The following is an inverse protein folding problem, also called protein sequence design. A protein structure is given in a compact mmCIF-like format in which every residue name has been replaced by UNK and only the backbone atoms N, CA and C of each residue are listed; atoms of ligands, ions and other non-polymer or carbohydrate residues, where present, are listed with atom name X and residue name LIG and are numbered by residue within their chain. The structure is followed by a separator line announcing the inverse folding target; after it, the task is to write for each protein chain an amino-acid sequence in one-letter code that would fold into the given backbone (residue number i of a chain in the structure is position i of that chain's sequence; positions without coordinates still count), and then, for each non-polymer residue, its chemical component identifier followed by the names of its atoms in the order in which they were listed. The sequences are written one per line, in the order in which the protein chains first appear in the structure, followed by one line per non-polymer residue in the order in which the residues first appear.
data_IF_159346423845
#
_entry.id   IF_159346423845
#
_cell.length_a   1.000
_cell.length_b   1.000
_cell.length_c   1.000
_cell.angle_alpha   90.00
_cell.angle_beta   90.00
_cell.angle_gamma   90.00
#
_symmetry.space_group_name_H-M   'P 1'
#
loop_
_entity.id
_entity.type
_entity.pdbx_description
1 polymer ?
#
# COMPACT_ATOMS: atom_id res chain seq x y z
N UNK A 1 -34.71 17.64 -7.46
CA UNK A 1 -35.32 18.47 -6.67
C UNK A 1 -34.71 19.84 -6.78
N UNK A 2 -35.19 21.06 -7.50
CA UNK A 2 -34.54 22.29 -7.71
C UNK A 2 -34.24 22.89 -6.50
N UNK A 3 -34.73 22.67 -5.21
CA UNK A 3 -34.55 23.14 -3.86
C UNK A 3 -33.39 22.39 -3.34
N UNK A 4 -33.02 21.07 -3.35
CA UNK A 4 -31.84 20.12 -3.25
C UNK A 4 -30.61 20.55 -3.65
N UNK A 5 -30.80 20.91 -5.31
CA UNK A 5 -29.84 21.22 -5.99
C UNK A 5 -29.10 22.84 -5.51
N UNK A 6 -30.47 23.64 -5.08
CA UNK A 6 -30.00 25.07 -4.47
C UNK A 6 -29.37 25.02 -3.18
N UNK A 7 -29.99 23.96 -2.32
CA UNK A 7 -29.31 23.61 -1.27
C UNK A 7 -27.84 23.21 -1.25
N UNK A 8 -27.46 22.44 -1.84
CA UNK A 8 -26.04 22.01 -2.15
C UNK A 8 -25.33 23.44 -3.30
N UNK A 9 -25.95 23.81 -4.14
CA UNK A 9 -25.07 25.09 -4.72
C UNK A 9 -24.50 25.91 -3.49
N UNK A 10 -25.35 26.13 -2.90
CA UNK A 10 -25.19 27.27 -1.45
C UNK A 10 -23.98 26.77 -0.23
N UNK A 11 -24.13 25.24 -0.08
CA UNK A 11 -23.27 24.71 1.04
C UNK A 11 -21.90 24.38 -0.30
N UNK A 12 -21.77 24.18 -1.24
CA UNK A 12 -20.25 23.97 -2.31
C UNK A 12 -19.76 25.37 -2.17
N UNK A 13 -20.31 26.47 -2.84
CA UNK A 13 -19.77 27.86 -2.46
C UNK A 13 -19.71 28.03 -0.82
N UNK A 14 -20.36 27.88 -0.04
CA UNK A 14 -19.66 28.26 0.89
C UNK A 14 -18.11 27.39 1.49
N UNK A 15 -18.47 26.48 1.63
CA UNK A 15 -17.28 25.17 1.59
C UNK A 15 -16.07 26.21 0.79
N UNK A 16 -16.10 26.75 -0.84
CA UNK A 16 -14.75 27.18 -1.55
C UNK A 16 -14.77 28.16 -0.70
N UNK A 17 -15.23 29.08 0.01
CA UNK A 17 -15.51 30.43 0.40
C UNK A 17 -14.38 30.53 1.66
N UNK A 18 -14.77 29.04 2.61
CA UNK A 18 -13.99 28.91 3.65
C UNK A 18 -12.26 28.34 3.57
N UNK A 19 -12.90 27.37 2.35
CA UNK A 19 -11.34 27.36 1.69
C UNK A 19 -10.30 27.91 1.21
N UNK A 20 -10.70 28.92 0.72
CA UNK A 20 -10.03 30.15 0.24
C UNK A 20 -9.68 31.01 1.44
N UNK A 21 -10.63 31.03 2.49
CA UNK A 21 -10.14 31.67 3.38
C UNK A 21 -9.08 31.39 4.09
N UNK A 22 -8.76 29.66 4.50
CA UNK A 22 -7.64 29.12 4.62
C UNK A 22 -6.35 29.53 3.99
N UNK A 23 -6.71 29.15 2.89
CA UNK A 23 -5.28 29.44 1.71
C UNK A 23 -4.83 30.81 1.74
N UNK A 24 -5.79 31.54 2.06
CA UNK A 24 -5.43 33.44 2.31
C UNK A 24 -4.48 33.63 3.32
N UNK A 25 -4.93 33.02 4.73
CA UNK A 25 -4.65 32.63 5.77
C UNK A 25 -2.99 32.24 6.12
N UNK A 26 -2.70 31.26 5.59
CA UNK A 26 -1.41 30.91 5.39
C UNK A 26 -0.72 31.44 4.39
N UNK A 27 -1.26 32.32 3.05
CA UNK A 27 -0.31 32.74 2.31
C UNK A 27 0.34 34.16 2.95
N UNK A 28 -0.63 34.79 4.11
CA UNK A 28 -0.12 36.07 4.69
C UNK A 28 0.82 35.64 5.68
N UNK A 29 0.56 34.48 6.33
CA UNK A 29 1.92 33.99 7.08
C UNK A 29 3.17 33.84 6.72
N UNK A 30 2.91 33.27 5.55
CA UNK A 30 4.38 33.42 4.37
C UNK A 30 4.84 34.51 4.14
N UNK A 31 3.86 35.40 4.09
CA UNK A 31 4.28 36.75 3.13
C UNK A 31 4.97 37.76 4.37
N UNK A 32 4.67 37.89 5.57
CA UNK A 32 5.11 37.94 6.97
C UNK A 32 6.49 37.65 6.96
N UNK A 33 7.11 36.50 6.63
CA UNK A 33 8.33 35.83 7.01
C UNK A 33 8.76 36.06 5.78
N UNK A 34 8.61 36.20 4.68
CA UNK A 34 9.23 36.06 3.45
C UNK A 34 10.65 37.30 3.28
N UNK A 35 11.35 37.63 4.42
CA UNK A 35 12.89 37.57 4.41
C UNK A 35 13.66 36.41 4.95
N UNK A 36 13.36 35.49 5.27
CA UNK A 36 14.68 34.55 5.34
C UNK A 36 15.09 34.03 6.77
N UNK A 37 14.43 34.93 7.92
CA UNK A 37 15.13 34.56 9.37
C UNK A 37 14.20 33.73 10.04
N UNK A 38 13.05 33.89 10.36
CA UNK A 38 11.96 32.98 11.32
C UNK A 38 11.90 31.76 10.74
N UNK A 39 11.90 30.70 11.22
CA UNK A 39 11.59 29.32 11.28
C UNK A 39 10.07 29.43 11.05
N UNK A 40 9.53 28.89 9.70
CA UNK A 40 8.24 28.05 9.69
C UNK A 40 8.01 26.65 9.25
N UNK A 41 6.97 26.43 10.14
CA UNK A 41 6.27 25.07 10.15
C UNK A 41 5.01 24.91 9.49
N UNK A 42 5.42 23.97 8.19
CA UNK A 42 4.45 22.99 7.99
C UNK A 42 3.93 21.85 8.70
N UNK A 43 2.62 22.67 9.44
CA UNK A 43 1.70 21.53 10.53
C UNK A 43 0.39 20.66 9.30
N UNK A 44 1.03 19.69 9.02
CA UNK A 44 0.11 18.79 8.26
C UNK A 44 0.00 17.59 8.93
N UNK A 45 -1.44 17.26 8.44
CA UNK A 45 -2.34 16.16 9.39
C UNK A 45 -3.76 15.59 8.60
N UNK A 46 -4.67 14.85 8.93
CA UNK A 46 -6.10 14.82 8.76
C UNK A 46 -6.39 15.94 9.09
N UNK A 47 -7.90 16.36 8.81
CA UNK A 47 -8.75 17.40 9.29
C UNK A 47 -8.90 17.96 10.95
N UNK A 48 -8.87 16.58 11.34
CA UNK A 48 -9.17 16.42 13.21
C UNK A 48 -7.46 16.87 13.98
N UNK A 49 -6.81 16.84 12.94
CA UNK A 49 -4.94 16.73 13.70
C UNK A 49 -5.17 18.11 13.90
N UNK A 50 -6.11 19.12 12.68
CA UNK A 50 -5.42 20.72 13.28
C UNK A 50 -6.84 21.34 14.48
N UNK A 51 -7.53 20.61 15.20
CA UNK A 51 -8.34 20.89 15.76
C UNK A 51 -7.77 20.67 17.27
N UNK A 52 -8.22 22.44 17.91
CA UNK A 52 -6.99 22.89 19.21
C UNK A 52 -7.26 22.06 20.45
N UNK A 53 -8.18 21.20 20.23
CA UNK A 53 -8.32 19.89 21.21
C UNK A 53 -7.68 18.37 20.94
N UNK A 54 -7.94 18.11 20.00
CA UNK A 54 -6.91 17.48 19.62
C UNK A 54 -5.82 17.12 19.64
N UNK A 55 -4.87 18.26 18.79
CA UNK A 55 -3.63 18.47 18.58
C UNK A 55 -3.09 18.99 19.81
N UNK A 56 -3.73 18.93 21.26
CA UNK A 56 -2.96 19.18 22.57
C UNK A 56 -2.16 20.84 22.50
N UNK A 57 -2.76 21.54 21.56
CA UNK A 57 -2.01 22.88 21.53
C UNK A 57 -0.40 22.94 21.23
N UNK A 58 -0.65 21.86 19.99
CA UNK A 58 0.59 21.72 19.47
C UNK A 58 0.85 23.19 18.72
N UNK A 59 0.23 23.61 17.98
CA UNK A 59 0.78 24.91 17.37
C UNK A 59 1.19 26.07 18.11
N UNK A 60 0.36 26.33 19.70
CA UNK A 60 0.18 26.95 20.12
C UNK A 60 1.61 26.87 20.67
N UNK A 61 2.49 25.75 21.14
CA UNK A 61 4.00 25.88 21.71
C UNK A 61 4.46 25.62 20.80
N UNK A 62 4.39 25.69 19.37
CA UNK A 62 5.36 26.39 18.41
C UNK A 62 5.60 27.71 17.92
N UNK A 63 4.73 28.24 18.22
CA UNK A 63 4.38 29.79 18.42
C UNK A 63 4.93 30.32 19.59
N UNK A 64 5.09 29.79 20.58
CA UNK A 64 5.55 30.01 21.94
C UNK A 64 7.20 29.76 21.63
N UNK A 65 7.79 29.49 21.00
CA UNK A 65 8.95 28.69 20.41
C UNK A 65 9.11 29.66 19.50
N UNK A 66 8.64 31.06 18.91
CA UNK A 66 9.23 31.67 17.92
C UNK A 66 8.71 31.41 16.54
N UNK A 67 8.22 29.98 16.07
CA UNK A 67 7.85 29.39 15.13
C UNK A 67 6.36 29.72 14.11
N UNK A 68 6.80 30.21 12.99
CA UNK A 68 5.54 30.36 12.50
C UNK A 68 4.86 29.03 11.78
N UNK A 69 3.78 29.27 11.74
CA UNK A 69 3.03 27.87 11.31
C UNK A 69 1.99 27.68 10.32
N UNK A 70 2.10 27.11 9.48
CA UNK A 70 1.07 27.35 8.52
C UNK A 70 0.86 25.92 8.65
N UNK A 71 -0.65 25.00 7.86
CA UNK A 71 -0.95 23.78 7.24
C UNK A 71 -1.27 23.96 6.14
N UNK A 72 -1.13 22.63 5.87
CA UNK A 72 -1.45 21.90 4.89
C UNK A 72 -2.88 22.24 3.81
N UNK A 73 -3.58 23.15 4.29
CA UNK A 73 -4.43 23.80 3.71
C UNK A 73 -3.84 24.66 2.70
N UNK A 74 -2.68 25.04 2.65
CA UNK A 74 -2.10 26.14 1.83
C UNK A 74 -2.18 25.35 0.22
N UNK A 75 -1.47 23.86 0.28
CA UNK A 75 -2.10 23.41 -0.84
C UNK A 75 -2.84 23.14 -1.62
N UNK A 76 -4.40 23.48 -1.23
CA UNK A 76 -5.54 22.95 -1.67
C UNK A 76 -5.86 23.38 -2.62
N UNK A 77 -4.86 24.74 -3.34
CA UNK A 77 -5.68 24.54 -4.81
C UNK A 77 -4.42 24.98 -5.90
N UNK A 78 -3.28 23.95 -5.29
CA UNK A 78 -2.23 23.71 -6.05
C UNK A 78 -1.80 22.59 -6.62
N UNK A 79 -1.53 23.04 -8.03
CA UNK A 79 -1.38 21.55 -8.80
C UNK A 79 0.17 21.15 -8.64
N UNK A 80 -0.02 20.20 -7.78
CA UNK A 80 1.78 20.01 -7.00
C UNK A 80 1.72 18.54 -7.93
N UNK A 81 2.27 18.19 -9.17
CA UNK A 81 2.21 16.62 -9.24
C UNK A 81 3.46 15.96 -7.90
N UNK A 82 2.45 14.90 -8.07
CA UNK A 82 3.09 13.29 -7.28
C UNK A 82 3.85 12.46 -7.70
N UNK A 83 3.93 12.12 -8.74
CA UNK A 83 4.20 10.94 -9.63
C UNK A 83 5.92 10.28 -9.34
N UNK A 84 6.94 11.77 -8.44
CA UNK A 84 7.97 11.24 -7.84
C UNK A 84 7.76 10.37 -6.58
N UNK A 85 6.90 9.52 -6.11
CA UNK A 85 6.43 9.07 -5.16
C UNK A 85 5.71 7.51 -4.92
N UNK A 86 6.29 6.72 -4.43
CA UNK A 86 5.73 5.54 -4.64
C UNK A 86 4.23 5.06 -3.70
N UNK A 87 3.43 6.30 -4.05
CA UNK A 87 2.84 6.38 -3.38
C UNK A 87 1.34 6.49 -4.46
N UNK A 88 -0.33 5.23 -4.58
CA UNK A 88 -1.50 5.83 -4.64
C UNK A 88 -2.27 6.53 -4.52
N UNK A 89 -2.01 7.75 -5.08
CA UNK A 89 -3.15 8.75 -4.53
C UNK A 89 -4.24 8.91 -4.40
N UNK A 90 -5.19 7.22 -3.97
CA UNK A 90 -6.45 7.19 -3.37
C UNK A 90 -7.03 8.03 -2.37
N UNK A 91 -6.52 8.46 -1.49
CA UNK A 91 -7.10 9.24 -0.47
C UNK A 91 -6.97 10.47 -0.51
N UNK A 92 -7.96 11.57 0.06
CA UNK A 92 -7.92 12.82 -0.10
C UNK A 92 -6.74 13.38 0.89
N UNK A 93 -7.41 13.10 2.23
CA UNK A 93 -6.02 13.60 3.07
C UNK A 93 -4.19 13.37 3.00
N UNK A 94 -4.54 11.75 2.75
CA UNK A 94 -2.75 11.79 2.48
C UNK A 94 -2.23 12.03 0.87
N UNK A 95 -2.84 12.38 -0.10
CA UNK A 95 -3.02 12.44 -1.02
C UNK A 95 -2.69 13.90 -0.71
N UNK A 96 -3.17 15.15 -0.05
CA UNK A 96 -3.47 16.44 0.25
C UNK A 96 -1.98 16.98 1.34
N UNK A 97 -1.60 15.65 2.08
CA UNK A 97 -0.18 15.30 3.39
C UNK A 97 1.02 15.40 2.09
N UNK A 98 1.06 14.42 1.68
CA UNK A 98 2.10 13.91 0.17
C UNK A 98 2.74 15.32 -0.51
N UNK A 99 1.27 16.35 -0.66
CA UNK A 99 1.68 17.08 -1.71
C UNK A 99 2.31 18.30 -1.16
N UNK A 100 1.86 18.49 0.18
CA UNK A 100 2.35 19.65 1.23
C UNK A 100 3.81 19.29 1.61
N UNK A 101 3.81 17.98 1.54
CA UNK A 101 5.42 17.93 2.01
C UNK A 101 6.53 18.15 0.84
N UNK A 102 5.89 18.00 -0.80
CA UNK A 102 6.01 17.72 -1.45
C UNK A 102 6.74 19.21 -1.52
N UNK A 103 5.69 20.16 -1.57
CA UNK A 103 5.64 21.65 -1.52
C UNK A 103 6.98 22.78 -0.74
N UNK A 104 6.81 21.84 0.64
CA UNK A 104 7.77 21.68 1.25
C UNK A 104 9.19 22.01 1.03
N UNK A 105 9.40 20.08 0.13
CA UNK A 105 10.36 20.11 0.24
C UNK A 105 11.75 21.15 -0.70
N UNK A 106 10.88 22.22 -1.82
CA UNK A 106 11.39 22.62 -2.51
C UNK A 106 11.59 23.55 -2.49
N UNK A 107 11.15 24.23 -0.83
CA UNK A 107 11.09 25.61 -0.16
C UNK A 107 12.77 25.80 0.33
N UNK A 108 13.00 26.80 0.76
CA UNK A 108 13.93 26.96 1.15
C UNK A 108 14.18 26.81 2.79
N UNK A 109 15.25 26.60 3.43
CA UNK A 109 15.80 25.59 4.89
C UNK A 109 15.11 26.54 6.10
N UNK A 110 14.57 27.24 5.97
CA UNK A 110 13.73 28.06 7.21
C UNK A 110 12.41 27.71 6.72
N UNK A 111 11.49 26.62 6.04
CA UNK A 111 10.53 25.94 5.97
C UNK A 111 10.76 24.46 6.07
N UNK A 112 9.80 24.18 7.12
CA UNK A 112 10.18 22.88 7.48
C UNK A 112 8.35 22.18 7.53
N UNK A 113 8.88 20.77 7.44
CA UNK A 113 7.82 19.59 7.66
C UNK A 113 7.67 18.89 8.53
N UNK A 114 6.30 18.74 9.26
CA UNK A 114 5.96 18.28 10.87
C UNK A 114 4.80 17.66 10.66
N UNK A 115 4.59 16.34 10.46
CA UNK A 115 3.37 15.90 10.21
C UNK A 115 2.48 15.03 11.38
N UNK A 116 1.59 14.73 11.74
CA UNK A 116 1.00 14.88 12.65
C UNK A 116 0.31 13.53 12.67
N UNK A 117 0.24 12.83 13.22
CA UNK A 117 -0.90 11.22 13.27
C UNK A 117 -0.98 10.59 14.16
N UNK A 118 -2.26 9.82 14.39
CA UNK A 118 -2.78 9.40 15.72
C UNK A 118 -3.01 7.83 15.48
N UNK A 119 -2.48 7.18 14.25
CA UNK A 119 -2.31 5.52 14.51
C UNK A 119 -1.54 5.38 13.73
N UNK A 120 -1.06 4.36 14.02
CA UNK A 120 -0.19 3.14 13.19
C UNK A 120 -0.49 2.40 12.11
N UNK A 121 -1.84 2.35 11.94
CA UNK A 121 -2.51 1.57 11.42
C UNK A 121 -3.27 2.22 10.23
N UNK A 122 -3.49 2.18 8.83
CA UNK A 122 -4.32 3.11 8.01
C UNK A 122 -3.48 3.48 6.70
N UNK A 123 -3.83 3.91 5.80
CA UNK A 123 -3.61 5.27 4.73
C UNK A 123 -1.89 5.68 5.09
N UNK A 124 -1.84 6.20 6.27
CA UNK A 124 -1.03 6.92 6.69
C UNK A 124 0.28 6.22 7.16
N UNK A 125 0.48 5.15 7.52
CA UNK A 125 1.47 4.13 7.58
C UNK A 125 2.22 3.76 6.51
N UNK A 126 1.51 3.73 4.90
CA UNK A 126 2.16 4.14 4.05
C UNK A 126 2.30 5.22 3.52
N UNK A 127 1.65 6.60 3.90
CA UNK A 127 2.27 7.52 3.59
C UNK A 127 3.64 8.18 4.00
N UNK A 128 3.70 7.91 5.75
CA UNK A 128 5.09 8.45 6.19
C UNK A 128 6.50 7.87 5.87
N UNK A 129 6.83 6.91 4.88
CA UNK A 129 8.10 6.14 4.46
C UNK A 129 8.30 7.39 3.19
N UNK A 130 6.86 7.34 2.27
CA UNK A 130 7.21 7.90 0.85
C UNK A 130 7.58 10.08 1.77
N UNK A 131 6.83 10.19 2.54
CA UNK A 131 6.60 11.41 2.65
C UNK A 131 8.13 12.21 3.53
N UNK A 132 9.11 11.06 4.39
CA UNK A 132 10.45 10.74 4.60
C UNK A 132 11.35 10.71 3.68
N UNK A 133 11.16 9.86 2.15
CA UNK A 133 11.59 9.36 1.46
C UNK A 133 12.02 10.69 0.44
N UNK A 134 10.89 11.67 0.21
CA UNK A 134 10.82 12.83 -0.54
C UNK A 134 11.27 13.88 0.34
N UNK A 135 11.41 14.09 1.36
CA UNK A 135 12.31 14.93 2.31
C UNK A 135 13.79 14.95 2.40
N UNK A 136 13.93 13.64 2.58
CA UNK A 136 15.68 13.59 2.99
C UNK A 136 16.02 13.49 1.44
N UNK A 137 15.09 12.93 0.00
CA UNK A 137 15.58 13.41 -1.13
C UNK A 137 16.02 15.45 -1.27
N UNK A 138 15.28 16.04 -0.52
CA UNK A 138 15.61 17.54 -1.15
C UNK A 138 16.12 17.80 0.43
N UNK A 139 16.91 17.32 1.21
CA UNK A 139 18.12 17.41 1.80
C UNK A 139 17.06 17.94 3.72
N UNK A 140 15.85 17.68 3.54
CA UNK A 140 14.95 18.20 4.77
C UNK A 140 14.75 16.70 5.43
N UNK A 141 14.53 16.34 6.66
CA UNK A 141 14.14 15.82 8.13
C UNK A 141 12.72 15.70 7.95
N UNK A 142 11.82 14.59 8.34
CA UNK A 142 10.28 14.37 8.96
C UNK A 142 10.00 14.62 10.36
N UNK A 143 9.74 15.53 10.67
CA UNK A 143 9.32 15.40 12.38
C UNK A 143 7.89 14.81 12.29
N UNK A 144 7.89 13.84 12.61
CA UNK A 144 6.94 13.22 13.07
C UNK A 144 6.40 12.65 14.67
N UNK A 145 4.81 13.44 14.77
CA UNK A 145 4.29 13.89 16.11
C UNK A 145 3.20 12.57 15.96
N UNK A 146 3.14 11.53 16.83
CA UNK A 146 1.92 10.56 17.30
C UNK A 146 1.53 11.48 18.42
N UNK A 147 -0.18 11.44 18.16
CA UNK A 147 -1.29 11.97 18.86
C UNK A 147 -1.98 10.99 19.88
N UNK A 148 -1.37 10.36 20.42
CA UNK A 148 -1.94 9.83 21.25
C UNK A 148 -2.91 10.12 22.38
N UNK A 149 -3.72 8.87 22.99
CA UNK A 149 -5.01 9.36 23.87
C UNK A 149 -4.36 9.79 25.51
N UNK A 150 -2.84 9.16 25.55
CA UNK A 150 -2.39 9.52 26.51
C UNK A 150 -1.56 10.71 25.97
N UNK A 151 -1.76 11.81 27.04
CA UNK A 151 -0.88 13.04 26.50
C UNK A 151 0.16 13.44 27.17
N UNK A 152 1.35 12.56 25.89
CA UNK A 152 2.34 13.17 26.32
C UNK A 152 3.16 14.34 25.99
N UNK A 153 2.69 15.55 26.00
CA UNK A 153 2.92 16.82 25.95
C UNK A 153 4.22 17.42 25.81
N UNK A 154 4.93 16.65 27.12
CA UNK A 154 6.49 16.75 27.20
C UNK A 154 7.56 15.95 26.09
N UNK A 155 7.38 14.59 25.76
CA UNK A 155 8.26 14.05 24.43
C UNK A 155 7.45 15.26 23.17
N UNK A 156 6.81 15.40 22.61
CA UNK A 156 6.02 16.48 21.54
C UNK A 156 6.90 17.77 21.91
N UNK A 157 7.30 18.19 22.64
CA UNK A 157 7.95 19.83 23.14
C UNK A 157 9.21 19.14 23.03
N UNK A 158 9.75 18.24 23.03
CA UNK A 158 10.74 18.16 23.30
C UNK A 158 11.54 17.44 21.80
N UNK A 159 10.59 16.81 21.07
CA UNK A 159 10.49 17.06 19.69
C UNK A 159 11.41 17.87 18.67
N UNK A 160 9.97 18.84 19.00
CA UNK A 160 9.94 20.21 18.78
C UNK A 160 11.45 21.05 18.83
N UNK A 161 11.62 20.91 19.83
CA UNK A 161 12.99 21.73 20.29
C UNK A 161 13.94 20.95 19.78
N UNK A 162 14.02 19.48 19.89
CA UNK A 162 15.52 19.17 18.94
C UNK A 162 15.16 19.21 17.38
N UNK A 163 14.25 19.25 16.48
CA UNK A 163 14.29 20.05 15.31
C UNK A 163 14.47 21.50 15.30
N UNK A 164 14.25 22.64 16.21
CA UNK A 164 14.61 23.91 16.18
C UNK A 164 15.90 23.64 16.52
N UNK A 165 16.25 23.06 17.40
CA UNK A 165 18.21 23.52 17.77
C UNK A 165 19.41 22.40 16.28
N UNK A 166 18.17 21.43 16.02
CA UNK A 166 18.82 21.17 14.69
C UNK A 166 19.21 21.53 13.40
N UNK A 167 18.09 22.47 13.38
CA UNK A 167 17.81 23.41 12.25
C UNK A 167 19.38 24.50 12.16
N UNK A 168 19.07 25.22 12.96
CA UNK A 168 20.04 26.15 13.95
C UNK A 168 21.49 25.65 13.70
N UNK A 169 21.43 24.53 13.91
CA UNK A 169 22.85 23.69 13.67
C UNK A 169 23.29 24.09 12.03
N UNK A 170 22.68 23.47 11.63
CA UNK A 170 22.12 22.73 10.30
C UNK A 170 22.76 23.68 9.63
N UNK A 171 21.79 25.16 9.49
CA UNK A 171 22.07 26.48 9.20
C UNK A 171 23.88 27.11 9.35
N UNK A 172 23.94 26.73 10.56
CA UNK A 172 25.80 27.47 10.32
C UNK A 172 26.79 26.95 10.34
N UNK A 173 26.26 25.31 9.53
CA UNK A 173 27.40 24.76 8.78
C UNK A 173 27.21 24.98 7.26
N UNK A 174 26.23 25.18 6.82
CA UNK A 174 26.41 25.87 5.72
C UNK A 174 26.49 25.04 4.25
N UNK A 175 26.35 23.79 4.58
CA UNK A 175 26.00 22.81 3.82
C UNK A 175 24.94 22.35 3.05
N UNK A 176 25.13 22.68 1.86
CA UNK A 176 23.95 22.21 1.03
C UNK A 176 23.96 20.90 0.15
N UNK A 177 23.37 19.95 0.59
CA UNK A 177 23.72 18.53 -0.08
C UNK A 177 22.51 18.53 -1.16
N UNK A 178 23.30 17.92 -2.48
CA UNK A 178 23.17 17.86 -4.10
C UNK A 178 21.22 17.33 -3.72
N UNK A 179 19.66 17.90 -4.35
CA UNK A 179 19.17 17.22 -4.25
C UNK A 179 18.70 15.72 -4.95
N UNK A 180 18.70 14.77 -4.76
CA UNK A 180 18.49 13.28 -4.96
C UNK A 180 17.06 12.96 -6.17
N UNK A 181 17.57 12.66 -7.15
CA UNK A 181 16.28 11.89 -7.94
C UNK A 181 15.69 11.18 -7.68
N UNK A 182 14.27 10.90 -7.90
CA UNK A 182 13.65 10.08 -7.52
C UNK A 182 13.81 8.48 -8.11
N UNK A 183 14.31 7.50 -7.89
CA UNK A 183 14.41 6.20 -8.20
C UNK A 183 13.11 5.20 -8.04
N UNK A 184 12.54 4.59 -9.08
CA UNK A 184 11.65 3.45 -8.97
C UNK A 184 11.77 2.66 -10.49
N UNK A 185 11.21 1.50 -9.78
CA UNK A 185 11.49 0.23 -10.81
C UNK A 185 10.82 0.31 -12.24
N UNK A 186 11.27 -0.38 -13.45
CA UNK A 186 10.59 -0.15 -14.81
C UNK A 186 9.65 -0.20 -15.14
N UNK A 187 8.57 0.55 -15.86
CA UNK A 187 7.62 0.23 -16.52
C UNK A 187 7.70 -1.05 -17.32
N UNK A 188 6.75 -2.32 -16.97
CA UNK A 188 6.54 -3.58 -17.86
C UNK A 188 6.22 -3.33 -19.13
N UNK A 189 6.87 -3.13 -20.27
CA UNK A 189 6.43 -3.10 -21.11
C UNK A 189 7.08 -4.26 -22.35
N UNK A 190 7.06 -4.13 -23.26
CA UNK A 190 7.39 -5.77 -24.39
C UNK A 190 8.65 -6.18 -24.14
N UNK A 191 9.85 -5.39 -23.55
CA UNK A 191 10.79 -6.66 -23.70
C UNK A 191 10.65 -7.22 -22.26
N UNK A 192 10.12 -6.95 -21.27
CA UNK A 192 10.06 -7.92 -20.29
C UNK A 192 9.00 -8.73 -20.19
N UNK A 193 8.15 -9.37 -21.48
CA UNK A 193 6.91 -10.10 -21.63
C UNK A 193 7.62 -11.42 -21.43
N UNK A 194 8.23 -11.67 -22.04
CA UNK A 194 8.81 -13.30 -21.41
C UNK A 194 9.87 -13.62 -19.80
N UNK A 195 9.62 -12.23 -19.05
CA UNK A 195 9.96 -12.95 -18.10
C UNK A 195 8.96 -13.52 -17.09
N UNK A 196 9.34 -14.91 -15.91
CA UNK A 196 8.64 -15.37 -15.56
C UNK A 196 8.03 -14.15 -14.38
N UNK A 197 6.97 -14.45 -13.94
CA UNK A 197 6.22 -13.40 -12.59
C UNK A 197 6.38 -14.27 -11.58
N UNK A 198 6.67 -13.56 -10.46
CA UNK A 198 6.40 -13.81 -9.23
C UNK A 198 5.49 -13.15 -8.36
N UNK A 199 4.38 -14.31 -7.90
CA UNK A 199 3.14 -13.52 -7.53
C UNK A 199 3.27 -14.14 -5.68
N UNK A 200 2.67 -13.57 -4.78
CA UNK A 200 2.69 -13.49 -3.68
C UNK A 200 1.83 -14.91 -3.61
N UNK A 201 1.73 -15.76 -2.66
CA UNK A 201 0.67 -17.02 -1.80
C UNK A 201 -0.57 -16.16 -1.12
N UNK A 202 -1.30 -16.57 -1.60
CA UNK A 202 -3.05 -16.54 -1.44
C UNK A 202 -3.17 -17.05 -0.27
N UNK A 203 -4.00 -18.02 -1.20
CA UNK A 203 -4.08 -19.56 0.32
C UNK A 203 -4.12 -20.89 -0.26
N UNK A 204 -4.05 -21.95 0.80
CA UNK A 204 -3.69 -23.18 -0.05
C UNK A 204 -4.64 -24.00 -1.11
N UNK A 205 -5.43 -22.99 -1.49
CA UNK A 205 -6.81 -23.77 -2.12
C UNK A 205 -6.73 -23.05 -3.63
N UNK A 206 -6.44 -21.50 -3.50
CA UNK A 206 -5.89 -20.54 -4.93
C UNK A 206 -4.84 -20.88 -5.65
N UNK A 207 -3.81 -20.73 -4.73
CA UNK A 207 -2.39 -20.14 -5.03
C UNK A 207 -2.01 -21.58 -6.13
N UNK A 208 -2.17 -22.37 -5.99
CA UNK A 208 -1.85 -23.69 -6.62
C UNK A 208 -2.64 -23.65 -8.31
N UNK A 209 -3.83 -22.95 -8.13
CA UNK A 209 -4.17 -22.63 -9.48
C UNK A 209 -3.85 -21.63 -10.43
N UNK A 210 -3.20 -20.65 -9.81
CA UNK A 210 -3.05 -18.96 -10.49
C UNK A 210 -1.94 -19.46 -11.67
N UNK A 211 -0.61 -20.46 -11.24
CA UNK A 211 0.38 -20.19 -12.55
C UNK A 211 -0.74 -21.22 -13.95
N UNK A 212 -1.65 -22.11 -13.79
CA UNK A 212 -2.43 -22.11 -14.65
C UNK A 212 -3.10 -20.74 -15.47
N UNK A 213 -3.72 -20.67 -14.56
CA UNK A 213 -4.80 -19.00 -14.85
C UNK A 213 -4.08 -18.25 -15.46
N UNK A 214 -2.63 -18.15 -14.82
CA UNK A 214 -1.95 -17.38 -15.95
C UNK A 214 -1.55 -17.41 -17.01
N UNK A 215 -0.99 -18.80 -17.22
CA UNK A 215 -0.50 -19.21 -18.73
C UNK A 215 -1.62 -18.96 -19.68
N UNK A 216 -3.33 -19.53 -19.29
CA UNK A 216 -4.27 -18.98 -20.25
C UNK A 216 -4.16 -17.35 -20.46
N UNK A 217 -3.22 -16.62 -19.62
CA UNK A 217 -3.73 -15.31 -19.71
C UNK A 217 -2.32 -15.30 -20.67
N UNK A 218 -1.64 -15.72 -21.17
CA UNK A 218 -0.18 -16.11 -21.68
C UNK A 218 0.83 -15.66 -21.23
N UNK A 219 1.37 -15.44 -19.77
CA UNK A 219 2.22 -15.71 -19.18
C UNK A 219 2.51 -16.16 -18.27
N UNK A 220 4.02 -16.74 -17.91
CA UNK A 220 4.53 -17.81 -17.07
C UNK A 220 4.73 -17.21 -16.03
N UNK A 221 4.01 -17.66 -14.59
CA UNK A 221 3.77 -17.06 -13.34
C UNK A 221 4.04 -18.40 -12.29
N UNK A 222 4.35 -18.07 -11.44
CA UNK A 222 4.99 -19.15 -10.44
C UNK A 222 4.63 -18.11 -8.97
N UNK A 223 3.91 -18.94 -7.96
CA UNK A 223 3.81 -18.55 -6.93
C UNK A 223 4.69 -18.77 -5.89
N UNK A 224 5.08 -17.67 -4.74
CA UNK A 224 6.11 -17.41 -3.58
C UNK A 224 5.39 -18.89 -2.92
N UNK A 225 6.77 -19.18 -2.10
CA UNK A 225 6.39 -19.97 -1.12
C UNK A 225 5.25 -19.58 0.04
N UNK A 226 4.23 -20.00 1.06
CA UNK A 226 3.61 -19.83 2.05
C UNK A 226 4.61 -19.11 3.05
N UNK A 227 3.96 -18.08 3.64
CA UNK A 227 4.98 -17.11 4.38
C UNK A 227 5.56 -17.43 5.51
N UNK A 228 6.98 -17.90 5.71
CA UNK A 228 7.62 -18.38 7.57
C UNK A 228 7.77 -16.67 8.14
N UNK A 229 8.58 -17.14 9.41
CA UNK A 229 9.35 -16.31 9.82
C UNK A 229 10.22 -15.27 9.25
N UNK A 230 11.13 -15.92 8.39
CA UNK A 230 12.20 -15.08 7.72
C UNK A 230 11.20 -14.26 6.67
N UNK A 231 9.89 -14.52 6.26
CA UNK A 231 9.31 -13.70 5.57
C UNK A 231 9.04 -12.13 6.28
N UNK A 232 8.38 -12.63 7.35
CA UNK A 232 8.34 -11.05 8.42
C UNK A 232 9.93 -10.61 9.13
N UNK A 233 11.50 -11.29 8.79
CA UNK A 233 12.15 -10.31 9.21
C UNK A 233 12.60 -9.76 7.86
N UNK A 234 12.59 -10.33 6.61
CA UNK A 234 12.66 -9.74 5.15
C UNK A 234 11.80 -8.65 5.54
N UNK A 235 10.77 -8.57 5.18
CA UNK A 235 9.60 -7.67 5.65
C UNK A 235 10.08 -5.94 6.16
N UNK A 236 10.13 -6.58 7.76
CA UNK A 236 10.56 -5.61 8.24
C UNK A 236 11.76 -4.68 8.10
N UNK A 237 12.45 -5.24 7.20
CA UNK A 237 14.06 -4.41 6.68
C UNK A 237 13.56 -3.34 5.46
N UNK A 238 12.20 -3.55 5.14
CA UNK A 238 11.96 -2.67 4.00
C UNK A 238 9.86 -2.20 4.21
N UNK A 239 9.80 -2.54 4.72
CA UNK A 239 8.27 -2.13 4.78
C UNK A 239 8.25 -1.80 6.58
N UNK A 240 8.12 -0.49 7.14
CA UNK A 240 8.02 -0.02 8.57
C UNK A 240 6.46 -0.82 9.17
N UNK A 241 7.08 -0.94 10.43
CA UNK A 241 6.07 -1.81 11.13
C UNK A 241 4.54 -1.16 11.75
N UNK A 242 4.54 -0.17 11.06
CA UNK A 242 3.10 0.39 11.29
C UNK A 242 2.19 0.08 10.01
N UNK A 243 2.79 -0.61 9.00
CA UNK A 243 1.85 -0.90 7.96
C UNK A 243 1.07 -2.59 8.65
N UNK A 244 0.34 -2.72 7.91
CA UNK A 244 -0.47 -3.77 7.91
C UNK A 244 0.19 -5.07 7.87
N UNK A 245 0.24 -6.07 9.00
CA UNK A 245 1.20 -7.38 8.95
C UNK A 245 1.07 -7.87 7.67
N UNK A 246 -0.44 -8.05 6.78
CA UNK A 246 0.17 -8.87 5.23
C UNK A 246 1.23 -8.15 4.40
N UNK A 247 1.20 -6.82 4.50
CA UNK A 247 1.63 -6.08 3.71
C UNK A 247 3.28 -6.61 3.52
N UNK A 248 3.69 -5.98 5.25
CA UNK A 248 5.07 -6.78 5.73
C UNK A 248 4.84 -8.45 5.10
N UNK A 249 4.85 -9.05 5.21
CA UNK A 249 4.53 -10.64 5.03
C UNK A 249 4.80 -10.77 2.93
N UNK A 250 3.85 -10.00 2.40
CA UNK A 250 3.73 -9.68 0.81
C UNK A 250 5.31 -9.21 0.71
N UNK A 251 5.87 -8.14 1.03
CA UNK A 251 7.43 -7.56 0.93
C UNK A 251 8.38 -8.67 0.95
N UNK A 252 8.43 -9.14 2.10
CA UNK A 252 9.19 -10.11 2.71
C UNK A 252 9.12 -11.72 2.19
N UNK A 253 8.34 -11.95 1.45
CA UNK A 253 8.16 -12.85 0.48
C UNK A 253 9.06 -12.94 -0.63
N UNK A 254 8.89 -11.76 -1.51
CA UNK A 254 9.29 -11.19 -2.55
C UNK A 254 10.79 -11.16 -2.16
N UNK A 255 11.26 -10.12 -1.40
CA UNK A 255 13.08 -10.21 -1.08
C UNK A 255 13.29 -11.55 -0.79
N UNK A 256 12.66 -12.58 0.21
CA UNK A 256 13.53 -12.99 0.55
C UNK A 256 13.36 -14.39 -0.93
N UNK A 257 12.83 -14.52 -1.77
CA UNK A 257 12.46 -14.91 -2.98
C UNK A 257 13.82 -14.48 -3.93
N UNK A 258 14.23 -13.11 -3.88
CA UNK A 258 14.98 -12.51 -4.72
C UNK A 258 16.20 -12.68 -4.62
N UNK A 259 16.36 -12.80 -2.83
CA UNK A 259 17.77 -12.98 -2.14
C UNK A 259 18.02 -14.31 -2.08
N UNK A 260 17.89 -15.60 -2.40
CA UNK A 260 17.58 -17.11 -2.55
C UNK A 260 18.52 -17.70 -2.96
N UNK A 261 18.40 -16.63 -3.99
CA UNK A 261 19.85 -16.90 -5.37
C UNK A 261 18.87 -18.18 -6.40
N UNK A 262 17.75 -18.77 -6.15
CA UNK A 262 17.01 -19.54 -7.04
C UNK A 262 16.49 -18.46 -7.94
N UNK A 263 16.62 -17.09 -8.00
CA UNK A 263 15.79 -16.80 -9.62
C UNK A 263 17.21 -16.06 -10.36
N UNK A 264 17.31 -15.95 -11.58
CA UNK A 264 17.80 -15.29 -12.42
C UNK A 264 17.01 -13.72 -12.23
N UNK A 265 17.66 -13.05 -11.97
CA UNK A 265 16.75 -11.48 -11.48
C UNK A 265 16.25 -10.73 -12.70
N UNK A 266 17.16 -10.85 -13.55
CA UNK A 266 17.21 -10.57 -14.98
C UNK A 266 16.12 -11.06 -15.90
N UNK A 267 15.26 -12.24 -15.30
CA UNK A 267 14.38 -13.31 -16.03
C UNK A 267 13.31 -12.92 -14.95
N UNK A 268 12.88 -11.76 -14.16
CA UNK A 268 11.98 -12.16 -13.23
C UNK A 268 10.77 -10.75 -13.12
N UNK A 269 9.88 -10.97 -12.92
CA UNK A 269 8.67 -9.93 -12.82
C UNK A 269 7.92 -9.93 -11.56
N UNK A 270 7.36 -9.12 -11.31
CA UNK A 270 6.69 -9.25 -9.81
C UNK A 270 5.32 -9.03 -9.77
N UNK A 271 4.18 -9.85 -9.38
CA UNK A 271 3.07 -9.27 -9.41
C UNK A 271 2.34 -9.40 -8.30
N UNK A 272 0.89 -8.10 -7.96
CA UNK A 272 -0.17 -8.17 -7.24
C UNK A 272 -0.94 -8.09 -7.38
N UNK A 273 -2.38 -8.49 -6.72
CA UNK A 273 -3.73 -8.15 -7.06
C UNK A 273 -3.93 -6.70 -6.45
N UNK A 274 -4.84 -6.11 -7.19
CA UNK A 274 -5.33 -4.71 -6.89
C UNK A 274 -6.94 -4.82 -6.91
N UNK A 275 -7.17 -4.68 -5.53
CA UNK A 275 -9.35 -4.67 -5.42
C UNK A 275 -9.66 -3.00 -6.45
N UNK A 276 -8.60 -2.21 -6.01
CA UNK A 276 -9.29 -0.66 -7.03
C UNK A 276 -10.34 -0.04 -5.27
N UNK A 277 -10.32 -0.79 -4.23
CA UNK A 277 -10.80 -0.73 -3.00
C UNK A 277 -10.57 0.72 -2.22
N UNK A 278 -10.86 1.06 -1.49
CA UNK A 278 -10.26 2.05 0.32
C UNK A 278 -9.82 0.74 0.53
N UNK A 279 -9.55 -0.22 0.60
CA UNK A 279 -8.50 -0.67 1.21
C UNK A 279 -6.78 -0.35 1.24
N UNK A 280 -6.26 -0.66 2.71
CA UNK A 280 -4.37 -0.01 2.51
C UNK A 280 -3.66 -1.12 0.98
N UNK A 281 -4.30 -2.62 1.05
CA UNK A 281 -3.94 -3.17 0.11
C UNK A 281 -3.75 -2.84 -1.53
N UNK A 282 -4.18 -1.34 -1.61
CA UNK A 282 -4.29 -0.36 -3.00
C UNK A 282 -2.77 -0.31 -2.78
N UNK A 283 -2.16 0.03 -2.09
CA UNK A 283 -0.80 0.45 -1.83
C UNK A 283 0.40 -0.58 -1.73
N UNK A 284 0.04 -1.94 -1.57
CA UNK A 284 0.64 -2.74 -1.90
C UNK A 284 1.72 -2.77 -3.05
N UNK A 285 1.08 -2.06 -3.63
CA UNK A 285 2.07 -2.41 -5.17
C UNK A 285 3.62 -1.14 -5.16
N UNK A 286 2.99 0.15 -4.59
CA UNK A 286 4.02 1.07 -3.82
C UNK A 286 4.82 0.56 -2.86
N UNK A 287 4.05 -0.02 -1.43
CA UNK A 287 5.01 -0.57 -1.22
C UNK A 287 6.24 -1.46 -1.43
N UNK A 288 5.71 -2.72 -2.67
CA UNK A 288 6.60 -3.45 -3.26
C UNK A 288 7.77 -2.85 -3.74
N UNK A 289 7.41 -1.77 -4.89
CA UNK A 289 8.15 -0.93 -5.70
C UNK A 289 9.26 -0.20 -4.89
N UNK A 290 8.69 0.64 -3.73
CA UNK A 290 10.09 0.69 -2.90
C UNK A 290 10.90 -0.25 -2.10
N UNK A 291 10.60 -1.09 -1.78
CA UNK A 291 11.17 -2.15 -1.14
C UNK A 291 11.89 -2.87 -2.27
N UNK A 292 11.74 -2.97 -3.68
CA UNK A 292 12.60 -3.20 -4.46
C UNK A 292 13.49 -2.51 -4.88
N UNK A 293 13.21 -1.20 -4.73
CA UNK A 293 14.19 -0.03 -5.03
C UNK A 293 15.35 -0.01 -3.76
N UNK A 294 15.25 0.00 -2.50
CA UNK A 294 15.07 -0.23 -1.00
C UNK A 294 16.78 -1.41 -0.83
N UNK A 295 16.44 -2.56 -1.88
CA UNK A 295 17.37 -3.57 -1.77
C UNK A 295 18.32 -3.72 -2.91
N UNK A 296 17.98 -2.39 -4.00
CA UNK A 296 18.90 -2.97 -4.83
C UNK A 296 18.17 -3.31 -5.96
N UNK A 297 17.44 -3.55 -6.22
CA UNK A 297 16.30 -4.78 -7.06
C UNK A 297 15.61 -3.35 -8.49
N UNK A 298 16.48 -2.70 -8.73
CA UNK A 298 16.01 -1.58 -9.74
C UNK A 298 15.56 -1.88 -10.97
N UNK A 299 15.78 -2.88 -11.25
CA UNK A 299 15.47 -3.60 -12.97
C UNK A 299 14.30 -4.72 -12.83
N UNK A 300 13.42 -4.53 -12.00
CA UNK A 300 12.02 -5.74 -11.74
C UNK A 300 10.87 -5.07 -11.68
N UNK A 301 10.26 -5.30 -12.67
CA UNK A 301 8.80 -4.46 -12.92
C UNK A 301 7.82 -4.99 -12.13
N UNK A 302 6.97 -4.33 -11.83
CA UNK A 302 6.05 -5.19 -11.11
C UNK A 302 4.24 -5.07 -11.94
N UNK A 303 3.75 -6.06 -11.94
CA UNK A 303 2.51 -5.71 -12.18
C UNK A 303 1.33 -5.38 -11.45
N UNK A 304 0.28 -5.00 -11.64
CA UNK A 304 -0.75 -4.75 -10.83
C UNK A 304 -1.75 -6.30 -11.52
N UNK A 305 -2.36 -6.49 -11.38
CA UNK A 305 -3.99 -7.60 -11.47
C UNK A 305 -4.89 -6.58 -10.99
N UNK A 306 -5.78 -5.83 -11.78
CA UNK A 306 -6.69 -5.34 -11.22
C UNK A 306 -7.70 -5.72 -12.33
N UNK A 307 -8.75 -5.99 -12.14
CA UNK A 307 -10.21 -6.20 -12.76
C UNK A 307 -10.93 -4.82 -12.28
N UNK A 308 -11.49 -3.67 -13.22
CA UNK A 308 -12.05 -2.77 -13.12
C UNK A 308 -11.85 -1.60 -12.06
N UNK A 309 -10.56 -1.25 -12.14
CA UNK A 309 -10.26 -0.22 -11.20
C UNK A 309 -9.31 0.35 -11.97
N UNK A 310 -9.43 1.73 -11.58
CA UNK A 310 -8.55 2.64 -11.86
C UNK A 310 -7.12 3.36 -11.80
N UNK A 311 -6.59 1.85 -10.96
CA UNK A 311 -5.16 2.12 -10.62
C UNK A 311 -4.05 2.39 -10.83
N UNK A 312 -4.07 3.20 -11.67
CA UNK A 312 -2.89 3.54 -12.65
C UNK A 312 -1.60 3.12 -12.01
N UNK A 313 -1.13 1.58 -12.71
CA UNK A 313 0.06 1.01 -12.93
C UNK A 313 0.62 1.47 -14.71
N UNK A 314 1.75 2.11 -14.55
CA UNK A 314 2.10 1.88 -16.15
C UNK A 314 2.94 0.46 -16.51
N UNK A 315 1.52 -0.18 -17.49
CA UNK A 315 2.29 -1.37 -17.75
C UNK A 315 1.89 -1.96 -19.40
N UNK A 316 2.42 -1.49 -20.23
CA UNK A 316 1.29 -1.30 -21.21
C UNK A 316 1.97 -2.15 -22.36
N UNK A 317 2.59 -3.35 -21.62
CA UNK A 317 2.98 -4.80 -22.37
C UNK A 317 1.77 -5.96 -21.65
N UNK A 318 1.38 -5.58 -20.31
CA UNK A 318 0.67 -6.69 -19.54
C UNK A 318 -1.16 -6.57 -20.14
N UNK A 319 -1.15 -6.75 -21.10
CA UNK A 319 -2.12 -7.46 -21.48
C UNK A 319 -2.87 -8.78 -21.69
N UNK A 320 -4.61 -8.54 -21.37
CA UNK A 320 -4.73 -9.80 -20.85
C UNK A 320 -6.56 -9.81 -21.84
N UNK A 321 -6.35 -11.03 -22.59
CA UNK A 321 -7.86 -11.31 -23.12
C UNK A 321 -9.00 -11.63 -22.13
N UNK A 322 -9.50 -10.38 -21.64
CA UNK A 322 -10.28 -10.62 -20.07
C UNK A 322 -11.65 -12.08 -21.02
N UNK A 323 -11.71 -12.10 -22.10
CA UNK A 323 -12.87 -12.74 -22.58
C UNK A 323 -13.04 -13.86 -22.53
N UNK A 324 -11.29 -14.43 -22.71
CA UNK A 324 -10.97 -15.66 -22.60
C UNK A 324 -10.36 -16.32 -21.29
N UNK A 325 -9.90 -14.89 -19.92
CA UNK A 325 -9.63 -15.96 -19.07
C UNK A 325 -10.67 -15.63 -17.85
N UNK A 326 -11.63 -14.62 -17.90
CA UNK A 326 -12.45 -14.32 -16.94
C UNK A 326 -13.65 -15.55 -16.89
N UNK A 327 -13.77 -16.29 -17.39
CA UNK A 327 -15.03 -17.59 -17.36
C UNK A 327 -14.20 -18.73 -16.98
N UNK A 328 -12.65 -18.91 -17.18
CA UNK A 328 -12.10 -20.21 -16.44
C UNK A 328 -11.58 -19.49 -15.06
N UNK A 329 -11.07 -18.03 -14.89
CA UNK A 329 -10.94 -17.83 -13.65
C UNK A 329 -12.38 -18.07 -12.48
N UNK A 330 -13.23 -17.46 -12.82
CA UNK A 330 -14.35 -17.47 -11.87
C UNK A 330 -14.59 -18.89 -11.50
N UNK A 331 -14.35 -19.52 -12.26
CA UNK A 331 -14.73 -21.15 -12.17
C UNK A 331 -13.85 -21.84 -11.67
N UNK A 332 -12.66 -21.69 -11.59
CA UNK A 332 -11.30 -21.60 -10.84
C UNK A 332 -11.31 -21.35 -9.16
N UNK A 333 -11.99 -19.99 -9.00
CA UNK A 333 -12.03 -19.65 -8.06
C UNK A 333 -13.30 -20.41 -7.51
N UNK A 334 -14.36 -20.70 -8.01
CA UNK A 334 -15.14 -21.63 -7.57
C UNK A 334 -14.80 -22.76 -7.22
N UNK A 335 -14.21 -23.46 -7.83
CA UNK A 335 -13.60 -24.60 -7.53
C UNK A 335 -12.73 -24.97 -6.03
N UNK A 336 -12.04 -23.96 -6.29
CA UNK A 336 -10.98 -23.81 -4.97
C UNK A 336 -11.79 -23.37 -3.69
N UNK A 337 -12.63 -22.58 -3.62
CA UNK A 337 -13.64 -22.66 -2.67
C UNK A 337 -14.53 -23.79 -2.15
N UNK A 338 -15.37 -24.26 -3.26
CA UNK A 338 -15.80 -25.83 -3.11
C UNK A 338 -14.61 -26.80 -2.33
N UNK A 339 -13.76 -27.08 -3.06
CA UNK A 339 -12.29 -27.77 -2.22
C UNK A 339 -12.15 -27.33 -0.90
N UNK A 340 -11.98 -26.05 -0.72
CA UNK A 340 -12.01 -25.52 0.70
C UNK A 340 -13.04 -26.67 1.62
N UNK A 341 -14.19 -25.73 1.17
CA UNK A 341 -15.73 -26.54 2.22
C UNK A 341 -15.34 -28.13 2.00
N UNK A 342 -14.96 -28.47 1.23
CA UNK A 342 -15.19 -30.16 1.18
C UNK A 342 -13.78 -30.62 2.12
N UNK A 343 -12.73 -29.96 2.60
CA UNK A 343 -12.02 -30.04 3.00
C UNK A 343 -12.23 -29.60 4.90
N UNK A 344 -12.77 -28.55 4.82
CA UNK A 344 -12.84 -28.30 6.09
C UNK A 344 -13.91 -29.13 7.30
N UNK A 345 -15.27 -28.98 6.14
CA UNK A 345 -16.04 -29.96 6.30
C UNK A 345 -15.39 -31.56 6.80
N UNK A 346 -14.96 -31.70 6.33
CA UNK A 346 -14.19 -33.37 6.63
C UNK A 346 -13.03 -33.52 7.77
N UNK A 347 -12.30 -32.28 7.17
CA UNK A 347 -10.62 -32.96 8.23
C UNK A 347 -11.28 -32.80 9.71
N UNK A 348 -12.07 -32.30 10.62
CA UNK A 348 -13.16 -32.97 11.82
C UNK A 348 -13.76 -34.11 11.99
N UNK A 349 -14.20 -34.88 10.88
CA UNK A 349 -14.69 -36.02 10.69
C UNK A 349 -13.98 -37.22 10.00
N UNK A 350 -12.95 -37.48 9.91
CA UNK A 350 -11.90 -37.88 9.13
C UNK A 350 -12.14 -39.24 9.97
N UNK A 351 -11.74 -40.52 9.30
CA UNK A 351 -11.37 -41.89 9.70
C UNK A 351 -10.35 -41.93 9.72
N UNK A 352 -9.72 -41.34 9.09
CA UNK A 352 -7.87 -41.41 9.48
C UNK A 352 -7.19 -40.48 9.00
N UNK A 353 -6.40 -39.73 9.92
CA UNK A 353 -5.61 -38.55 10.21
C UNK A 353 -4.92 -38.27 9.28
N UNK A 354 -5.09 -37.31 8.11
CA UNK A 354 -4.46 -36.25 7.23
C UNK A 354 -5.43 -37.37 5.86
N UNK A 355 -5.92 -37.92 5.61
CA UNK A 355 -7.20 -38.24 4.66
C UNK A 355 -8.08 -37.10 3.50
N UNK A 356 -8.21 -36.37 4.68
CA UNK A 356 -8.93 -34.95 4.05
C UNK A 356 -7.71 -33.88 3.31
N UNK A 357 -6.65 -33.71 3.66
CA UNK A 357 -5.78 -33.47 3.32
C UNK A 357 -4.90 -33.74 1.92
N UNK A 358 -4.74 -35.37 2.02
CA UNK A 358 -4.73 -35.76 0.45
C UNK A 358 -5.00 -35.68 -0.65
N UNK A 359 -6.71 -36.00 -0.22
CA UNK A 359 -7.37 -35.28 -1.18
C UNK A 359 -7.36 -33.78 -1.64
N UNK A 360 -7.51 -33.03 -0.67
CA UNK A 360 -6.92 -31.43 -1.12
C UNK A 360 -5.54 -31.48 -2.10
N UNK A 361 -4.92 -32.12 -1.71
CA UNK A 361 -3.85 -32.03 -2.47
C UNK A 361 -4.05 -32.77 -3.92
N UNK A 362 -4.42 -33.78 -3.94
CA UNK A 362 -4.93 -33.99 -4.79
C UNK A 362 -5.92 -34.17 -6.21
N UNK A 363 -7.15 -33.16 -5.61
CA UNK A 363 -8.35 -31.94 -6.52
C UNK A 363 -7.16 -30.92 -7.01
N UNK A 364 -6.81 -30.22 -6.07
CA UNK A 364 -5.91 -29.28 -6.21
C UNK A 364 -4.99 -29.39 -7.57
N UNK A 365 -3.99 -30.99 -7.17
CA UNK A 365 -3.26 -30.98 -8.56
C UNK A 365 -3.96 -31.64 -9.36
N UNK A 366 -4.81 -32.05 -9.50
CA UNK A 366 -5.64 -32.12 -11.01
C UNK A 366 -6.14 -31.00 -11.60
N UNK A 367 -6.22 -30.06 -11.33
CA UNK A 367 -7.19 -28.99 -11.44
C UNK A 367 -6.48 -28.24 -12.71
N UNK A 368 -4.89 -27.96 -12.50
CA UNK A 368 -4.11 -27.01 -13.41
C UNK A 368 -4.72 -27.66 -14.40
N UNK A 369 -4.33 -28.83 -15.12
CA UNK A 369 -4.29 -29.49 -16.44
C UNK A 369 -5.82 -29.00 -17.11
N UNK A 370 -6.71 -28.98 -16.35
CA UNK A 370 -8.19 -28.82 -16.87
C UNK A 370 -8.64 -27.52 -16.91
N UNK A 371 -7.66 -26.60 -15.97
CA UNK A 371 -7.63 -25.38 -15.98
C UNK A 371 -7.22 -24.36 -17.72
N UNK A 372 -5.79 -25.57 -17.70
CA UNK A 372 -4.95 -25.28 -19.01
C UNK A 372 -5.85 -25.07 -20.96
N UNK A 373 -6.62 -25.95 -20.39
CA UNK A 373 -7.12 -26.33 -21.16
C UNK A 373 -8.99 -25.58 -21.19
N UNK A 374 -9.01 -24.68 -20.70
CA UNK A 374 -10.12 -24.34 -20.37
C UNK A 374 -11.37 -24.97 -20.48
N UNK A 375 -11.58 -25.96 -19.85
CA UNK A 375 -12.55 -27.12 -19.64
C UNK A 375 -13.32 -27.19 -18.26
N UNK A 376 -14.35 -25.97 -18.29
CA UNK A 376 -15.03 -25.64 -17.64
C UNK A 376 -16.37 -27.23 -17.16
N UNK A 377 -16.72 -27.84 -17.62
CA UNK A 377 -17.25 -29.12 -17.34
C UNK A 377 -16.07 -29.90 -16.97
N UNK A 378 -14.77 -30.16 -17.46
CA UNK A 378 -13.73 -31.29 -16.63
C UNK A 378 -13.96 -30.64 -15.08
N UNK A 379 -13.68 -29.41 -14.62
CA UNK A 379 -13.62 -28.87 -13.08
C UNK A 379 -15.13 -29.48 -12.41
N UNK A 380 -16.13 -29.12 -13.30
CA UNK A 380 -17.54 -29.75 -12.56
C UNK A 380 -17.25 -31.16 -12.22
N UNK A 381 -16.85 -31.92 -13.25
CA UNK A 381 -16.78 -33.74 -13.03
C UNK A 381 -15.58 -33.75 -11.86
N UNK A 382 -14.53 -32.93 -11.93
CA UNK A 382 -13.79 -33.49 -10.56
C UNK A 382 -14.41 -32.81 -9.42
N UNK A 383 -15.09 -31.74 -9.46
CA UNK A 383 -16.03 -31.46 -7.68
C UNK A 383 -17.15 -32.41 -7.57
N UNK A 384 -17.72 -33.56 -8.77
CA UNK A 384 -18.47 -34.11 -8.81
C UNK A 384 -18.04 -35.46 -7.69
N UNK A 385 -16.15 -35.52 -8.69
CA UNK A 385 -15.40 -36.82 -8.00
C UNK A 385 -14.96 -36.73 -6.66
N UNK A 386 -15.00 -35.49 -6.02
CA UNK A 386 -14.05 -34.97 -4.66
C UNK A 386 -14.95 -34.69 -4.18
N UNK A 387 -16.60 -34.37 -4.04
CA UNK A 387 -17.65 -34.74 -3.21
C UNK A 387 -17.53 -35.92 -2.08
N UNK A 388 -18.05 -37.38 -3.58
CA UNK A 388 -17.77 -38.47 -3.43
C UNK A 388 -16.62 -39.28 -2.04
N UNK A 389 -15.52 -38.69 -2.46
CA UNK A 389 -14.14 -39.57 -2.00
C UNK A 389 -14.30 -38.48 -0.42
N UNK A 390 -14.55 -37.08 -0.40
CA UNK A 390 -14.45 -36.52 0.82
C UNK A 390 -15.79 -37.31 1.97
N UNK A 391 -16.64 -37.92 1.27
CA UNK A 391 -17.74 -38.00 1.97
C UNK A 391 -17.47 -39.28 2.63
N UNK A 392 -16.55 -40.17 1.45
CA UNK A 392 -16.06 -41.78 2.02
C UNK A 392 -14.96 -41.90 3.30
N UNK A 393 -14.28 -40.81 2.88
CA UNK A 393 -13.24 -40.10 4.42
C UNK A 393 -13.73 -40.16 5.23
N UNK A 394 -15.33 -39.50 5.93
CA UNK A 394 -15.44 -38.96 6.86
C UNK A 394 -16.45 -40.35 7.59
N UNK A 395 -16.31 -40.03 9.10
CA UNK A 395 -17.57 -40.54 9.92
C UNK A 395 -18.14 -40.06 9.87
N UNK A 396 -19.61 -41.38 10.11
CA UNK A 396 -20.95 -40.44 9.84
C UNK A 396 -21.43 -39.97 11.65
N UNK A 397 -21.23 -39.19 12.14
CA UNK A 397 -20.75 -38.56 13.39
C UNK A 397 -21.77 -37.07 13.16
N UNK A 398 -22.38 -36.61 13.79
CA UNK A 398 -22.81 -35.12 14.40
C UNK A 398 -21.86 -33.70 14.51
N UNK A 399 -21.91 -33.70 14.12
CA UNK A 399 -20.72 -32.43 14.90
C UNK A 399 -21.25 -30.88 14.95
N UNK A 400 -20.90 -30.65 16.28
CA UNK A 400 -21.70 -29.50 17.03
C UNK A 400 -21.65 -28.16 15.70
N UNK A 401 -23.19 -27.24 15.34
CA UNK A 401 -22.43 -26.02 14.00
C UNK A 401 -21.86 -25.01 14.95
N UNK A 402 -20.81 -24.38 14.89
CA UNK A 402 -20.43 -23.06 15.09
C UNK A 402 -20.69 -22.36 13.77
N UNK A 403 -21.44 -21.13 14.47
CA UNK A 403 -21.85 -20.15 13.77
C UNK A 403 -20.60 -19.23 13.92
#
# INVERSE_FOLDING_TARGET
DRTIQQAFQKAESEQHSFINTLVDYNKNILQQTGKGETLTVMLAGRPYHTDSLIQHKVSDMLSDMGVNVITDDLVRQMDIPTGDAHFVAQWAYTNRILKAAKWCATQGKNIQFVEMTSFGCGPDAFLVDEVRDLLMRHNKSLTLLKLDDINNIGSMKLRVRSMIESLKLANADGTEGDVKDFTTVPVYDKSYRDRKILVPYFTPFISPLIPAIMKVAGYDAENLPLSDNDSSEWGLKYANNEVCYPATLIVGDIIKALKSGKYDISKIAVAITQTGGQCRASNYISLIKKALVDAGYTDIPVISISVGSDIDNDQPAFKVNWMKVVPITFHAVLYSDCIAKFYYASVVREKEAGASAKLRDKYLQLAPEVILRRNIKGLNSLLQSAIIEFNEVCRAVDTPKVG
#
